data_IF_562529684965
#
_entry.id   IF_562529684965
#
_cell.length_a   1.000
_cell.length_b   1.000
_cell.length_c   1.000
_cell.angle_alpha   90.00
_cell.angle_beta   90.00
_cell.angle_gamma   90.00
#
_symmetry.space_group_name_H-M   'P 1'
#
loop_
_entity.id
_entity.type
_entity.pdbx_description
1 polymer ?
#
# COMPACT_ATOMS: atom_id res chain seq x y z
N UNK A 1 -7.62 25.61 11.69
CA UNK A 1 -7.48 24.57 12.66
C UNK A 1 -6.24 23.84 12.96
N UNK A 2 -5.40 23.94 13.98
CA UNK A 2 -4.50 22.76 14.07
C UNK A 2 -4.49 22.16 14.68
N UNK A 3 -4.08 21.10 13.49
CA UNK A 3 -4.20 19.73 14.44
C UNK A 3 -3.03 18.64 14.97
N UNK A 4 -2.77 18.65 16.21
CA UNK A 4 -1.78 18.04 16.71
C UNK A 4 -1.93 16.72 16.30
N UNK A 5 -0.50 16.64 15.79
CA UNK A 5 -0.20 15.37 15.62
C UNK A 5 0.90 14.34 16.79
N UNK A 6 0.60 12.97 16.85
CA UNK A 6 1.43 12.24 17.47
C UNK A 6 2.77 11.60 16.69
N UNK A 7 4.26 11.41 16.93
CA UNK A 7 4.84 10.62 15.96
C UNK A 7 6.05 10.03 16.65
N UNK A 8 6.62 9.42 16.34
CA UNK A 8 7.62 8.50 16.34
C UNK A 8 8.76 8.99 16.52
N UNK A 9 9.70 9.19 17.35
CA UNK A 9 11.30 9.94 16.85
C UNK A 9 12.03 8.64 17.09
N UNK A 10 12.65 8.79 16.18
CA UNK A 10 13.39 6.93 15.47
C UNK A 10 15.33 8.05 16.10
N UNK A 11 16.11 7.75 16.27
CA UNK A 11 17.49 8.31 16.36
C UNK A 11 18.56 7.79 15.60
N UNK A 12 18.15 7.48 14.28
CA UNK A 12 18.96 6.52 14.21
C UNK A 12 19.16 7.39 12.50
N UNK A 13 20.78 6.74 11.46
CA UNK A 13 20.48 7.05 10.11
C UNK A 13 19.52 6.37 9.75
N UNK A 14 18.91 7.16 8.67
CA UNK A 14 17.80 6.50 7.39
C UNK A 14 17.55 7.60 6.69
N UNK A 15 17.32 6.93 5.12
CA UNK A 15 16.96 7.99 4.46
C UNK A 15 16.19 9.07 3.88
N UNK A 16 14.48 9.30 4.88
CA UNK A 16 14.02 10.02 5.16
C UNK A 16 13.84 10.66 6.49
N UNK A 17 13.56 12.08 6.24
CA UNK A 17 13.48 12.55 8.08
C UNK A 17 12.38 12.28 8.77
N UNK A 18 11.29 11.88 7.92
CA UNK A 18 9.99 11.71 8.92
C UNK A 18 9.10 10.61 7.62
N UNK A 19 8.58 9.95 8.05
CA UNK A 19 7.59 9.44 7.50
C UNK A 19 5.92 9.64 7.80
N UNK A 20 5.43 10.24 6.83
CA UNK A 20 4.02 10.35 6.93
C UNK A 20 3.11 9.74 6.74
N UNK A 21 2.03 8.87 7.54
CA UNK A 21 1.04 8.03 6.98
C UNK A 21 -0.12 8.31 6.72
N UNK A 22 -1.08 8.00 6.04
CA UNK A 22 -2.11 8.16 5.28
C UNK A 22 -3.37 8.56 6.59
N UNK A 23 -3.65 8.26 7.58
CA UNK A 23 -4.10 9.05 8.17
C UNK A 23 -3.83 10.48 8.48
N UNK A 24 -2.74 10.43 8.35
CA UNK A 24 -2.16 12.27 8.43
C UNK A 24 -2.68 12.72 7.44
N UNK A 25 -2.58 12.22 5.91
CA UNK A 25 -2.28 12.88 4.94
C UNK A 25 -4.01 12.83 4.37
N UNK A 26 -4.46 12.30 5.03
CA UNK A 26 -6.92 11.78 4.77
C UNK A 26 -6.82 13.22 5.70
N UNK A 27 -6.33 13.32 6.55
CA UNK A 27 -6.60 14.27 7.83
C UNK A 27 -6.53 15.59 7.10
N UNK A 28 -5.53 15.70 6.62
CA UNK A 28 -4.45 17.11 6.18
C UNK A 28 -5.76 17.48 4.45
N UNK A 29 -6.02 16.43 3.67
CA UNK A 29 -6.55 16.15 2.17
C UNK A 29 -5.16 16.74 2.11
N UNK A 30 -4.66 16.01 2.05
CA UNK A 30 -3.02 16.30 1.37
C UNK A 30 -3.09 15.57 0.33
N UNK A 31 -2.27 15.96 -1.06
CA UNK A 31 -2.78 15.58 -2.30
C UNK A 31 -0.78 15.56 -2.94
N UNK A 32 -0.45 14.27 -3.10
CA UNK A 32 0.66 13.88 -3.55
C UNK A 32 0.83 13.87 -4.50
N UNK A 33 1.57 14.25 -6.03
CA UNK A 33 2.40 14.59 -6.89
C UNK A 33 3.64 14.05 -6.84
N UNK A 34 3.71 12.86 -7.78
CA UNK A 34 5.18 11.88 -7.99
C UNK A 34 5.81 12.78 -9.07
N UNK A 35 4.89 13.54 -9.75
CA UNK A 35 5.61 14.02 -10.93
C UNK A 35 6.41 15.30 -10.51
N UNK A 36 5.87 16.32 -9.57
CA UNK A 36 6.23 17.29 -9.44
C UNK A 36 6.74 16.98 -8.20
N UNK A 37 7.38 16.00 -7.89
CA UNK A 37 8.13 15.31 -6.04
C UNK A 37 7.37 16.83 -4.91
N UNK A 38 5.85 16.83 -5.14
CA UNK A 38 5.46 17.73 -4.00
C UNK A 38 4.42 17.26 -3.64
N UNK A 39 3.95 17.45 -1.81
CA UNK A 39 2.62 17.54 -1.43
C UNK A 39 2.30 18.85 -1.51
N UNK A 40 0.69 18.88 -1.83
CA UNK A 40 -0.19 20.06 -1.48
C UNK A 40 -1.08 19.86 -0.55
N UNK A 41 -1.49 20.78 0.61
CA UNK A 41 -2.27 20.74 1.43
C UNK A 41 -2.86 21.61 1.53
N UNK A 42 -4.16 21.59 2.32
CA UNK A 42 -5.39 23.52 2.71
C UNK A 42 -4.57 23.64 4.18
N UNK A 43 -4.38 24.79 4.00
CA UNK A 43 -4.66 25.62 5.74
C UNK A 43 -5.05 26.67 5.76
N UNK A 44 -5.58 26.99 6.59
CA UNK A 44 -6.59 28.40 7.17
C UNK A 44 -5.74 29.62 6.45
N UNK A 45 -4.47 29.77 5.70
CA UNK A 45 -4.05 30.33 4.94
C UNK A 45 -3.61 29.94 3.78
N UNK A 46 -4.60 29.32 2.82
CA UNK A 46 -3.99 28.81 1.67
C UNK A 46 -3.84 27.72 1.50
N UNK A 47 -2.86 27.40 0.67
CA UNK A 47 -2.35 25.74 0.46
C UNK A 47 -0.71 25.96 0.33
N UNK A 48 -0.13 24.86 1.37
CA UNK A 48 0.82 24.67 1.49
C UNK A 48 1.65 23.48 0.59
N UNK A 49 2.68 24.23 0.14
CA UNK A 49 3.70 22.92 -0.67
C UNK A 49 4.35 22.43 0.18
N UNK A 50 4.86 21.07 0.47
CA UNK A 50 6.45 20.79 1.13
C UNK A 50 6.82 20.46 -0.68
N UNK A 51 8.10 20.79 -0.61
CA UNK A 51 8.75 19.78 -1.71
C UNK A 51 10.10 19.05 -1.75
N UNK A 52 9.90 17.86 -2.48
CA UNK A 52 10.87 17.20 -2.36
C UNK A 52 11.93 17.50 -3.34
N UNK A 53 13.53 17.01 -2.68
CA UNK A 53 14.66 17.04 -3.60
C UNK A 53 14.79 16.11 -4.34
N UNK A 54 14.70 16.37 -6.28
CA UNK A 54 15.09 15.82 -6.59
C UNK A 54 16.64 15.01 -6.31
N UNK A 55 17.54 15.89 -6.47
CA UNK A 55 18.73 15.49 -5.97
C UNK A 55 19.32 14.60 -5.05
N UNK A 56 18.78 14.41 -3.65
CA UNK A 56 18.64 13.52 -2.64
C UNK A 56 18.32 12.26 -3.73
N UNK A 57 17.00 12.46 -3.87
CA UNK A 57 15.78 11.33 -4.48
C UNK A 57 16.73 10.32 -4.99
N UNK A 58 17.42 10.81 -6.37
CA UNK A 58 18.18 9.95 -7.05
C UNK A 58 19.52 9.58 -6.26
N UNK A 59 20.24 10.49 -5.28
CA UNK A 59 21.34 9.45 -4.23
C UNK A 59 20.94 8.29 -3.77
N UNK A 60 19.90 8.47 -3.05
CA UNK A 60 19.58 7.17 -2.08
C UNK A 60 19.06 5.96 -3.06
N UNK A 61 18.32 6.21 -4.60
CA UNK A 61 18.32 5.27 -5.29
C UNK A 61 19.57 4.16 -6.15
N UNK A 62 20.48 5.46 -5.77
CA UNK A 62 21.99 4.27 -5.91
C UNK A 62 22.65 3.53 -5.37
N UNK A 63 22.61 4.48 -4.39
CA UNK A 63 22.70 3.51 -2.63
C UNK A 63 22.62 2.61 -1.64
N UNK A 64 21.11 2.33 -2.54
CA UNK A 64 20.21 1.05 -2.08
C UNK A 64 20.78 -0.27 -2.35
N UNK A 65 22.08 -0.12 -3.14
CA UNK A 65 22.52 -1.62 -3.75
C UNK A 65 23.59 -2.19 -2.28
N UNK A 66 23.53 -1.12 -1.39
CA UNK A 66 25.02 -2.08 -0.27
C UNK A 66 24.00 -1.53 1.52
N UNK A 67 22.73 -1.29 1.44
CA UNK A 67 22.58 -0.85 2.76
C UNK A 67 21.37 -1.93 2.74
N UNK A 68 20.57 -3.27 2.44
CA UNK A 68 19.62 -3.90 2.44
C UNK A 68 19.31 -4.56 3.95
N UNK A 69 19.78 -4.32 4.93
CA UNK A 69 19.76 -5.37 6.34
C UNK A 69 19.35 -4.42 7.33
N UNK A 70 19.57 -3.49 7.41
CA UNK A 70 18.71 -2.75 8.71
C UNK A 70 17.18 -1.93 8.98
N UNK A 71 17.32 -1.30 6.90
CA UNK A 71 16.00 -0.33 6.89
C UNK A 71 14.78 -1.50 6.86
N UNK A 72 14.95 -2.62 6.13
CA UNK A 72 13.75 -4.44 6.65
C UNK A 72 13.55 -3.86 8.18
N UNK A 73 14.23 -4.30 9.36
CA UNK A 73 13.98 -4.51 10.43
C UNK A 73 13.53 -3.30 10.90
N UNK A 74 13.73 -2.18 10.71
CA UNK A 74 12.77 -0.88 11.10
C UNK A 74 11.37 -0.82 10.71
N UNK A 75 11.58 -1.20 9.30
CA UNK A 75 9.89 -1.35 8.56
C UNK A 75 9.16 -2.87 9.45
N UNK A 76 9.66 -2.99 9.75
CA UNK A 76 9.03 -4.50 10.83
C UNK A 76 8.73 -4.00 12.56
N UNK A 77 9.76 -3.20 13.08
CA UNK A 77 9.74 -2.91 14.34
C UNK A 77 8.95 -2.12 14.07
N UNK A 78 8.76 -0.41 13.19
CA UNK A 78 7.65 0.73 13.13
C UNK A 78 6.77 -0.33 13.25
N UNK A 79 5.97 -1.82 12.23
CA UNK A 79 4.98 -2.36 12.73
C UNK A 79 4.48 -2.63 13.63
N UNK A 80 5.25 -3.27 14.60
CA UNK A 80 5.47 -4.14 15.82
C UNK A 80 4.70 -2.83 16.75
N UNK A 81 5.63 -1.40 16.41
CA UNK A 81 5.17 -0.11 17.51
C UNK A 81 3.69 0.05 17.09
N UNK A 82 3.30 0.66 15.78
CA UNK A 82 1.83 0.75 15.49
C UNK A 82 0.84 -0.45 15.98
N UNK A 83 1.05 -1.62 16.13
CA UNK A 83 0.73 -2.60 16.51
C UNK A 83 -0.05 -2.47 18.29
N UNK A 84 0.20 -1.58 19.21
CA UNK A 84 0.03 -1.69 19.75
C UNK A 84 -1.01 -0.44 20.12
N UNK A 85 -0.98 0.50 19.63
CA UNK A 85 -1.91 1.86 19.27
C UNK A 85 -3.30 1.24 18.35
N UNK A 86 -4.01 1.17 18.70
CA UNK A 86 -5.00 0.72 18.12
C UNK A 86 -4.89 -0.59 17.46
N UNK A 87 -5.98 -1.46 17.89
CA UNK A 87 -5.96 -3.24 17.75
C UNK A 87 -7.41 -3.37 16.13
N UNK A 88 -6.76 -2.43 14.90
CA UNK A 88 -7.50 -2.39 13.90
C UNK A 88 -6.62 -2.69 12.91
N UNK A 89 -5.69 -3.79 13.07
CA UNK A 89 -5.06 -4.37 12.05
C UNK A 89 -6.16 -4.68 10.25
N UNK A 90 -5.97 -4.84 9.23
CA UNK A 90 -6.47 -5.49 8.46
C UNK A 90 -7.53 -6.46 8.80
N UNK A 91 -8.28 -6.93 9.73
CA UNK A 91 -8.55 -8.23 10.42
C UNK A 91 -8.64 -9.51 8.47
N UNK A 92 -7.74 -9.86 8.93
CA UNK A 92 -7.37 -11.08 7.78
C UNK A 92 -9.04 -11.81 7.74
N UNK A 93 -9.94 -11.05 7.26
CA UNK A 93 -11.44 -12.05 7.24
C UNK A 93 -10.51 -13.75 6.24
N UNK A 94 -11.37 -14.51 7.14
CA UNK A 94 -11.21 -15.62 6.50
C UNK A 94 -11.61 -15.51 5.02
N UNK A 95 -10.43 -16.67 4.16
CA UNK A 95 -11.00 -16.59 2.43
C UNK A 95 -10.85 -17.86 2.26
N UNK A 96 -11.62 -17.95 1.06
CA UNK A 96 -12.08 -19.18 0.41
C UNK A 96 -11.45 -19.01 -1.37
N UNK A 97 -10.25 -20.27 -1.50
CA UNK A 97 -9.74 -20.59 -2.45
C UNK A 97 -11.02 -20.97 -3.61
N UNK A 98 -10.89 -20.52 -4.62
CA UNK A 98 -11.85 -21.14 -5.75
C UNK A 98 -10.66 -20.65 -7.19
N UNK A 99 -10.69 -21.93 -7.73
CA UNK A 99 -10.10 -22.87 -9.25
C UNK A 99 -11.60 -22.19 -10.36
N UNK A 100 -10.71 -21.29 -10.93
CA UNK A 100 -11.70 -20.86 -11.90
C UNK A 100 -11.65 -21.68 -13.53
N UNK A 101 -10.25 -22.44 -13.62
CA UNK A 101 -10.73 -23.61 -14.99
C UNK A 101 -10.03 -24.63 -14.56
N UNK A 102 -11.12 -25.65 -14.50
CA UNK A 102 -10.78 -26.67 -14.20
C UNK A 102 -9.51 -28.23 -14.57
N UNK A 103 -9.43 -27.32 -16.03
CA UNK A 103 -8.22 -27.59 -16.96
C UNK A 103 -6.75 -27.33 -16.18
N UNK A 104 -6.52 -25.90 -15.18
CA UNK A 104 -5.18 -25.65 -14.77
C UNK A 104 -5.61 -25.46 -13.80
N UNK A 105 -5.79 -25.53 -12.48
CA UNK A 105 -5.95 -25.95 -11.08
C UNK A 105 -5.03 -24.58 -10.64
N UNK A 106 -4.17 -24.09 -10.74
CA UNK A 106 -3.24 -23.17 -10.39
C UNK A 106 -3.73 -21.71 -11.00
N UNK A 107 -4.74 -21.73 -11.29
CA UNK A 107 -5.87 -20.69 -12.22
C UNK A 107 -6.69 -20.69 -11.06
N UNK A 108 -6.08 -20.17 -9.67
CA UNK A 108 -7.24 -19.86 -8.81
C UNK A 108 -7.61 -18.20 -8.14
N UNK A 109 -8.61 -18.05 -7.50
CA UNK A 109 -9.27 -16.80 -6.87
C UNK A 109 -8.87 -16.98 -5.30
N UNK A 110 -9.04 -16.01 -4.68
CA UNK A 110 -9.41 -15.64 -3.41
C UNK A 110 -10.82 -14.80 -3.19
N UNK A 111 -11.68 -15.86 -2.31
CA UNK A 111 -12.90 -14.79 -2.00
C UNK A 111 -13.21 -14.75 -0.74
N UNK A 112 -13.79 -13.82 0.09
CA UNK A 112 -14.40 -13.56 1.38
C UNK A 112 -15.04 -14.46 1.45
N UNK A 113 -14.82 -15.32 2.83
CA UNK A 113 -15.42 -16.76 3.38
C UNK A 113 -16.87 -16.25 4.13
N UNK A 114 -16.98 -14.62 4.43
CA UNK A 114 -17.93 -14.24 5.57
C UNK A 114 -18.76 -13.92 4.40
N UNK A 115 -18.80 -14.00 2.97
CA UNK A 115 -20.04 -13.02 1.77
C UNK A 115 -21.27 -14.00 2.04
N UNK A 116 -22.27 -13.50 2.15
CA UNK A 116 -23.73 -14.21 1.93
C UNK A 116 -23.40 -14.88 1.12
N UNK A 117 -23.90 -16.16 0.84
CA UNK A 117 -24.63 -17.02 -0.14
C UNK A 117 -25.55 -16.51 -1.81
N UNK A 118 -25.80 -15.27 -1.73
CA UNK A 118 -26.18 -15.09 -3.15
C UNK A 118 -24.82 -13.96 -3.97
N UNK A 119 -24.67 -13.71 -3.02
CA UNK A 119 -23.40 -12.55 -3.44
C UNK A 119 -21.77 -13.46 -4.01
N UNK A 120 -21.42 -14.50 -3.14
CA UNK A 120 -20.87 -15.30 -3.41
C UNK A 120 -21.08 -16.23 -5.01
N UNK A 121 -22.28 -16.37 -4.92
CA UNK A 121 -22.45 -17.47 -5.79
C UNK A 121 -22.24 -16.69 -7.15
N UNK A 122 -22.50 -15.30 -7.49
CA UNK A 122 -22.19 -14.64 -8.42
C UNK A 122 -21.02 -13.87 -8.93
N UNK A 123 -20.25 -13.74 -7.37
CA UNK A 123 -19.27 -13.67 -7.45
C UNK A 123 -18.04 -14.76 -7.96
N UNK A 124 -18.33 -15.98 -7.64
CA UNK A 124 -17.75 -17.18 -8.53
C UNK A 124 -17.78 -17.27 -9.61
N UNK A 125 -19.43 -16.84 -10.32
CA UNK A 125 -19.92 -17.35 -11.16
C UNK A 125 -19.61 -16.27 -12.33
N UNK A 126 -19.30 -15.14 -12.72
CA UNK A 126 -18.67 -14.28 -13.09
C UNK A 126 -17.16 -14.68 -13.65
N UNK A 127 -16.37 -14.52 -12.91
CA UNK A 127 -15.25 -14.66 -13.30
C UNK A 127 -15.12 -16.50 -13.79
N UNK A 128 -15.19 -17.07 -13.60
CA UNK A 128 -15.50 -18.64 -13.75
C UNK A 128 -15.60 -18.42 -15.26
N UNK A 129 -17.29 -17.52 -15.64
CA UNK A 129 -17.65 -17.57 -17.25
C UNK A 129 -16.42 -16.68 -18.04
N UNK A 130 -15.84 -15.78 -17.32
CA UNK A 130 -14.79 -14.89 -17.95
C UNK A 130 -13.10 -15.57 -17.72
N UNK A 131 -13.08 -16.59 -17.63
CA UNK A 131 -11.52 -17.16 -17.16
C UNK A 131 -10.14 -17.08 -18.11
N UNK A 132 -10.83 -17.22 -19.45
CA UNK A 132 -9.94 -16.16 -20.46
C UNK A 132 -9.85 -14.99 -20.41
N UNK A 133 -9.85 -13.91 -19.62
CA UNK A 133 -9.85 -12.70 -19.69
C UNK A 133 -8.61 -11.91 -18.75
N UNK A 134 -8.02 -13.49 -17.68
CA UNK A 134 -7.07 -13.19 -17.11
C UNK A 134 -5.95 -13.20 -17.57
N UNK A 135 -4.87 -12.30 -17.26
CA UNK A 135 -3.53 -12.48 -17.52
C UNK A 135 -3.02 -13.80 -16.41
N UNK A 136 -2.66 -15.09 -16.96
CA UNK A 136 -2.32 -15.89 -15.93
C UNK A 136 -1.17 -15.93 -15.75
N UNK A 137 -0.20 -15.66 -16.81
CA UNK A 137 1.42 -15.49 -17.12
C UNK A 137 1.81 -14.51 -17.51
N UNK A 138 2.93 -14.12 -17.73
CA UNK A 138 3.72 -12.86 -18.04
C UNK A 138 2.86 -12.53 -19.77
N UNK A 139 3.24 -13.70 -20.34
CA UNK A 139 3.09 -13.74 -21.38
C UNK A 139 1.72 -13.19 -22.36
N UNK A 140 1.14 -13.59 -21.74
CA UNK A 140 -0.69 -12.99 -21.48
C UNK A 140 -0.73 -11.56 -21.58
N UNK A 141 0.26 -10.41 -21.37
CA UNK A 141 0.48 -9.29 -21.12
C UNK A 141 1.29 -8.63 -22.31
N UNK A 142 1.19 -8.47 -23.55
CA UNK A 142 2.01 -8.55 -24.54
C UNK A 142 2.18 -6.79 -24.64
N UNK A 143 1.93 -6.22 -23.47
CA UNK A 143 2.13 -4.82 -24.10
C UNK A 143 3.07 -3.93 -22.45
N UNK A 144 3.14 -4.47 -21.43
CA UNK A 144 4.14 -4.37 -20.39
C UNK A 144 5.56 -4.91 -20.84
#
# INVERSE_FOLDING_TARGET
MTKVTEFLVVDRPASYNVIMGTPWLNSRHAIPSTYHLCLKFPTPNGIEVIWGNPRLSRKTASDENTRNQDSAELFWQSRKIVTLEKKHGPTCEPVVTVCLDEAFPERCIEVGANLCVPLTTELITCPKKNFNTFAWAAEDMPGI
#
